data_IF_876187496887
#
_entry.id   IF_876187496887
#
_cell.length_a   1.000
_cell.length_b   1.000
_cell.length_c   1.000
_cell.angle_alpha   90.00
_cell.angle_beta   90.00
_cell.angle_gamma   90.00
#
_symmetry.space_group_name_H-M   'P 1'
#
loop_
_entity.id
_entity.type
_entity.pdbx_description
1 polymer ?
#
# COMPACT_ATOMS: atom_id res chain seq x y z
N UNK A 1 12.72 -27.29 0.62
CA UNK A 1 11.71 -27.76 0.78
C UNK A 1 10.49 -26.62 0.13
N UNK A 2 10.38 -26.03 -1.40
CA UNK A 2 9.78 -24.84 -1.02
C UNK A 2 8.54 -25.15 -0.90
N UNK A 3 7.80 -23.84 -0.20
CA UNK A 3 6.20 -23.89 -0.02
C UNK A 3 5.58 -23.07 -0.99
N UNK A 4 5.03 -22.95 -1.53
CA UNK A 4 4.56 -22.36 -2.62
C UNK A 4 3.19 -22.34 -1.60
N UNK A 5 2.85 -21.18 -1.57
CA UNK A 5 1.71 -20.46 -0.07
C UNK A 5 0.60 -20.43 -1.13
N UNK A 6 -0.05 -21.55 -2.02
CA UNK A 6 -1.14 -21.02 -2.32
C UNK A 6 -2.54 -20.62 -1.66
N UNK A 7 -2.35 -19.48 -1.75
CA UNK A 7 -3.10 -18.86 -0.66
C UNK A 7 -4.41 -19.65 -0.12
N UNK A 8 -4.18 -20.21 1.33
CA UNK A 8 -5.66 -20.86 1.67
C UNK A 8 -6.62 -19.92 1.86
N UNK A 9 -7.82 -20.29 1.77
CA UNK A 9 -9.01 -19.38 2.25
C UNK A 9 -8.82 -19.88 3.63
N UNK A 10 -9.40 -19.22 4.67
CA UNK A 10 -9.41 -19.12 5.97
C UNK A 10 -10.75 -18.43 6.34
N UNK A 11 -11.57 -18.21 5.82
CA UNK A 11 -12.75 -18.38 6.00
C UNK A 11 -13.44 -17.61 4.73
N UNK A 12 -14.86 -17.37 5.02
CA UNK A 12 -15.85 -16.73 3.90
C UNK A 12 -16.52 -15.83 4.93
N UNK A 13 -17.03 -15.01 3.55
CA UNK A 13 -18.15 -13.76 3.69
C UNK A 13 -19.20 -14.09 3.08
N UNK A 14 -20.43 -14.05 4.06
CA UNK A 14 -21.52 -14.15 3.18
C UNK A 14 -22.48 -12.50 3.50
N UNK A 15 -22.48 -12.28 1.92
CA UNK A 15 -22.89 -10.71 1.91
C UNK A 15 -24.40 -10.79 1.24
N UNK A 16 -24.89 -9.91 1.79
CA UNK A 16 -26.41 -9.44 1.54
C UNK A 16 -27.01 -8.47 1.32
N UNK A 17 -27.77 -7.77 0.84
CA UNK A 17 -28.36 -6.23 0.88
C UNK A 17 -28.98 -6.53 1.91
N UNK A 18 -29.18 -4.99 2.17
CA UNK A 18 -29.47 -4.94 3.88
C UNK A 18 -30.82 -4.34 3.55
N UNK A 19 -31.06 -3.83 2.35
CA UNK A 19 -32.17 -3.45 1.82
C UNK A 19 -33.60 -4.53 1.02
N UNK A 20 -33.04 -5.34 0.64
CA UNK A 20 -33.57 -6.58 0.07
C UNK A 20 -33.49 -7.27 0.32
N UNK A 21 -34.61 -8.21 1.20
CA UNK A 21 -34.66 -9.77 2.02
C UNK A 21 -34.75 -10.34 1.35
N UNK A 22 -34.95 -10.82 -0.30
CA UNK A 22 -34.44 -11.54 -1.00
C UNK A 22 -33.97 -11.44 -2.07
N UNK A 23 -32.98 -10.40 -1.86
CA UNK A 23 -31.72 -10.39 -2.99
C UNK A 23 -30.51 -11.86 -2.41
N UNK A 24 -30.18 -12.24 -3.46
CA UNK A 24 -29.16 -13.77 -2.88
C UNK A 24 -28.28 -12.84 -2.63
N UNK A 25 -27.60 -13.74 -1.62
CA UNK A 25 -26.27 -13.82 -0.86
C UNK A 25 -25.32 -14.11 -1.67
N UNK A 26 -24.38 -13.13 -1.51
CA UNK A 26 -22.89 -13.46 -1.92
C UNK A 26 -22.34 -13.82 -1.26
N UNK A 27 -21.19 -15.23 -1.53
CA UNK A 27 -20.62 -15.54 -1.16
C UNK A 27 -18.58 -15.38 -1.67
N UNK A 28 -17.69 -14.70 -0.72
CA UNK A 28 -16.23 -14.73 -0.81
C UNK A 28 -15.53 -15.08 0.18
N UNK A 29 -14.85 -16.11 -0.57
CA UNK A 29 -13.80 -16.56 0.20
C UNK A 29 -12.98 -15.33 0.58
N UNK A 30 -12.24 -15.41 1.95
CA UNK A 30 -11.73 -14.97 2.20
C UNK A 30 -10.01 -15.70 2.00
N UNK A 31 -9.19 -15.10 0.92
CA UNK A 31 -8.14 -15.84 0.50
C UNK A 31 -6.89 -14.73 0.73
N UNK A 32 -6.03 -14.75 1.58
CA UNK A 32 -4.15 -14.35 1.86
C UNK A 32 -4.81 -13.58 2.87
N UNK A 33 -3.73 -13.03 3.42
CA UNK A 33 -3.62 -12.10 5.23
C UNK A 33 -4.82 -11.01 4.97
N UNK A 34 -5.57 -10.21 3.99
CA UNK A 34 -6.28 -9.36 4.15
C UNK A 34 -6.70 -9.51 3.34
N UNK A 35 -8.57 -8.91 3.46
CA UNK A 35 -9.15 -8.74 1.94
C UNK A 35 -10.26 -7.19 2.53
N UNK A 36 -9.62 -6.43 1.66
CA UNK A 36 -10.32 -5.01 1.46
C UNK A 36 -11.91 -5.35 1.11
N UNK A 37 -12.64 -4.12 1.48
CA UNK A 37 -13.89 -4.18 1.24
C UNK A 37 -14.59 -2.56 1.27
N UNK A 38 -14.92 -2.59 0.49
CA UNK A 38 -15.39 -1.01 -0.22
C UNK A 38 -16.13 -0.73 -1.29
N UNK A 39 -15.63 0.46 -1.63
CA UNK A 39 -16.51 0.83 -3.23
C UNK A 39 -15.28 1.09 -4.16
N UNK A 40 -13.86 0.88 -3.52
CA UNK A 40 -12.82 1.29 -4.73
C UNK A 40 -12.74 -0.30 -5.18
N UNK A 41 -12.19 -0.41 -6.77
CA UNK A 41 -12.55 -0.98 -7.82
C UNK A 41 -11.05 -2.21 -7.46
N UNK A 42 -10.02 -2.01 -6.61
CA UNK A 42 -9.19 -2.51 -6.47
C UNK A 42 -9.47 -3.56 -4.92
N UNK A 43 -10.27 -3.16 -4.37
CA UNK A 43 -10.53 -3.74 -3.25
C UNK A 43 -11.42 -4.90 -4.22
N UNK A 44 -10.71 -6.61 -2.75
CA UNK A 44 -10.91 -7.95 -3.50
C UNK A 44 -12.64 -7.76 -3.23
N UNK A 45 -13.68 -7.08 -2.41
CA UNK A 45 -15.02 -7.07 -2.11
C UNK A 45 -14.97 -5.86 -3.05
N UNK A 46 -15.88 -5.96 -4.04
CA UNK A 46 -16.04 -4.48 -4.32
C UNK A 46 -17.54 -4.33 -4.30
N UNK A 47 -18.31 -3.31 -3.99
CA UNK A 47 -19.89 -2.91 -3.30
C UNK A 47 -20.18 -1.78 -3.98
N UNK A 48 -21.45 -1.86 -4.17
CA UNK A 48 -21.83 -0.54 -5.32
C UNK A 48 -22.86 -0.13 -4.29
N UNK A 49 -22.58 1.12 -3.20
CA UNK A 49 -23.57 2.09 -2.19
C UNK A 49 -22.76 3.36 -2.32
N UNK A 50 -23.43 4.33 -2.35
CA UNK A 50 -23.24 6.32 -2.02
C UNK A 50 -22.94 6.40 -0.66
N UNK A 51 -22.74 5.63 0.28
CA UNK A 51 -22.38 5.76 1.40
C UNK A 51 -21.04 4.96 1.71
N UNK A 52 -20.66 4.12 0.96
CA UNK A 52 -19.56 3.28 0.89
C UNK A 52 -18.15 4.08 0.79
N UNK A 53 -17.57 3.94 1.89
CA UNK A 53 -16.31 4.59 1.56
C UNK A 53 -14.98 3.87 0.42
N UNK A 54 -14.43 4.12 -0.41
CA UNK A 54 -13.48 3.58 -1.41
C UNK A 54 -12.91 2.23 -0.40
N UNK A 55 -12.21 2.61 0.61
CA UNK A 55 -11.59 1.24 1.70
C UNK A 55 -12.88 1.44 2.83
N UNK A 56 -13.60 0.85 2.71
CA UNK A 56 -14.78 0.94 4.03
C UNK A 56 -14.07 0.10 5.32
N UNK A 57 -13.84 -1.44 5.42
CA UNK A 57 -13.55 -2.14 6.08
C UNK A 57 -12.41 -3.18 5.73
N UNK A 58 -11.77 -3.90 6.50
CA UNK A 58 -10.82 -5.25 6.19
C UNK A 58 -11.26 -6.40 6.81
N UNK A 59 -10.97 -7.49 6.18
CA UNK A 59 -10.95 -8.64 7.58
C UNK A 59 -9.62 -9.07 7.04
N UNK A 60 -8.77 -9.30 8.35
CA UNK A 60 -7.09 -9.74 8.70
C UNK A 60 -7.03 -10.91 8.99
N UNK A 61 -5.94 -12.14 8.52
CA UNK A 61 -5.67 -12.84 9.11
C UNK A 61 -4.44 -12.94 9.92
N UNK A 62 -4.52 -13.31 11.16
CA UNK A 62 -3.27 -12.71 12.22
C UNK A 62 -3.22 -14.20 12.77
N UNK A 63 -2.42 -14.71 12.98
CA UNK A 63 -1.60 -16.04 13.49
C UNK A 63 -3.06 -17.08 13.90
N UNK A 64 -3.70 -17.55 12.37
CA UNK A 64 -4.61 -18.18 12.42
C UNK A 64 -6.22 -18.05 13.01
N UNK A 65 -6.32 -16.60 13.23
CA UNK A 65 -7.60 -16.12 13.71
C UNK A 65 -7.94 -15.03 11.93
N UNK A 66 -9.34 -14.77 12.49
CA UNK A 66 -9.43 -13.62 11.81
C UNK A 66 -10.03 -12.61 12.21
N UNK A 67 -9.73 -11.38 11.99
CA UNK A 67 -10.09 -10.25 12.80
C UNK A 67 -10.57 -9.06 11.67
N UNK A 68 -11.45 -8.89 11.86
CA UNK A 68 -12.48 -7.25 10.93
C UNK A 68 -11.50 -5.88 11.76
N UNK A 69 -11.08 -5.24 10.68
CA UNK A 69 -10.26 -4.11 11.02
C UNK A 69 -11.38 -2.92 10.60
N UNK A 70 -10.95 -1.81 11.26
CA UNK A 70 -11.71 -0.50 10.65
C UNK A 70 -11.08 0.90 11.52
N UNK A 71 -10.92 1.77 10.61
CA UNK A 71 -10.47 3.12 10.76
C UNK A 71 -11.71 3.44 11.56
N UNK A 72 -11.58 3.94 12.89
CA UNK A 72 -12.42 4.43 13.89
C UNK A 72 -12.42 5.87 13.42
N UNK A 73 -11.39 6.62 13.42
CA UNK A 73 -11.56 7.46 12.80
C UNK A 73 -12.24 8.13 12.11
N UNK A 74 -11.76 7.02 11.05
CA UNK A 74 -12.93 7.22 9.69
C UNK A 74 -14.20 7.60 9.81
N UNK A 75 -15.10 6.36 10.37
CA UNK A 75 -16.21 6.68 11.24
C UNK A 75 -16.49 7.39 12.18
N UNK A 76 -16.01 8.21 12.88
CA UNK A 76 -16.32 9.18 13.22
C UNK A 76 -16.98 10.34 12.35
N UNK A 77 -15.92 10.80 11.74
CA UNK A 77 -15.98 11.72 10.54
C UNK A 77 -17.26 11.93 9.97
N UNK A 78 -17.51 10.35 9.34
CA UNK A 78 -18.62 9.87 8.39
C UNK A 78 -19.76 9.99 9.52
N UNK A 79 -19.68 10.13 10.57
CA UNK A 79 -21.00 9.90 11.58
C UNK A 79 -21.57 8.47 11.79
N UNK A 80 -20.78 7.89 11.39
CA UNK A 80 -20.93 6.28 11.73
C UNK A 80 -20.52 5.63 13.06
N UNK A 81 -21.75 5.76 14.41
CA UNK A 81 -21.44 5.32 15.34
C UNK A 81 -21.36 3.68 15.26
N UNK A 82 -21.88 2.66 14.26
CA UNK A 82 -21.74 1.69 14.37
C UNK A 82 -20.49 0.95 15.52
N UNK A 83 -19.27 1.84 15.00
CA UNK A 83 -18.19 0.74 15.33
C UNK A 83 -17.62 1.20 16.79
N UNK A 84 -18.34 1.96 17.31
CA UNK A 84 -18.25 2.87 19.04
C UNK A 84 -18.19 1.63 20.02
N UNK A 85 -19.48 0.86 19.78
CA UNK A 85 -19.92 -0.31 20.41
C UNK A 85 -18.71 -1.17 21.10
N UNK A 86 -17.79 -1.48 21.64
CA UNK A 86 -16.27 -1.95 21.63
C UNK A 86 -17.29 -3.39 22.42
N UNK A 87 -17.13 -4.53 21.78
CA UNK A 87 -17.14 -5.84 22.32
C UNK A 87 -16.21 -6.73 23.42
N UNK A 88 -16.41 -7.75 23.82
CA UNK A 88 -15.66 -8.31 24.71
C UNK A 88 -14.95 -8.61 23.15
N UNK A 89 -13.46 -8.93 23.89
CA UNK A 89 -12.53 -9.70 22.98
C UNK A 89 -11.75 -8.24 21.66
N UNK A 90 -13.01 -7.40 21.44
CA UNK A 90 -12.50 -6.35 20.59
C UNK A 90 -10.82 -5.39 21.38
N UNK A 91 -10.19 -5.26 20.00
CA UNK A 91 -8.99 -4.67 20.47
C UNK A 91 -8.41 -3.26 19.96
N UNK A 92 -8.61 -2.13 20.67
CA UNK A 92 -8.43 -0.96 20.02
C UNK A 92 -6.74 -0.69 20.08
N UNK A 93 -6.48 -0.41 18.88
CA UNK A 93 -5.14 -0.20 18.01
C UNK A 93 -4.73 1.17 17.75
N UNK A 94 -3.90 1.50 18.49
CA UNK A 94 -2.92 2.65 18.12
C UNK A 94 -1.70 2.58 17.29
N UNK A 95 -1.71 2.79 15.66
CA UNK A 95 -0.31 3.21 15.42
C UNK A 95 1.07 3.35 16.46
N UNK A 96 0.80 4.26 17.03
CA UNK A 96 1.82 5.01 18.02
C UNK A 96 2.05 4.51 19.51
N UNK A 97 1.33 3.88 19.52
CA UNK A 97 1.09 3.37 21.15
C UNK A 97 0.65 1.79 21.37
N UNK A 98 0.43 1.01 20.30
CA UNK A 98 0.14 0.24 20.33
C UNK A 98 -1.55 -0.40 20.94
N UNK A 99 -1.87 -1.47 21.85
CA UNK A 99 -3.21 -1.91 22.47
C UNK A 99 -3.48 -0.72 23.40
N UNK A 100 -4.46 -0.14 23.01
CA UNK A 100 -5.64 0.72 23.53
C UNK A 100 -6.22 -0.08 24.41
N UNK A 101 -6.10 0.11 26.27
CA UNK A 101 -6.69 -0.46 27.20
C UNK A 101 -7.91 0.19 27.50
N UNK A 102 -7.92 1.71 26.88
CA UNK A 102 -9.19 2.65 27.68
C UNK A 102 -9.42 3.30 26.49
N UNK A 103 -9.94 3.36 25.83
CA UNK A 103 -10.58 4.35 24.40
C UNK A 103 -11.21 5.49 25.07
N UNK A 104 -10.73 6.87 25.17
CA UNK A 104 -11.86 8.18 25.16
C UNK A 104 -13.07 8.06 24.32
N UNK A 105 -14.27 8.45 24.74
CA UNK A 105 -14.78 9.09 23.85
C UNK A 105 -14.28 9.67 22.84
N UNK A 106 -14.42 9.61 21.44
CA UNK A 106 -13.93 9.87 19.94
C UNK A 106 -13.05 8.88 19.77
N UNK A 107 -13.10 8.84 18.62
CA UNK A 107 -12.20 8.39 17.34
C UNK A 107 -10.35 8.29 17.64
N UNK A 108 -10.21 8.69 18.85
CA UNK A 108 -8.68 9.42 18.84
C UNK A 108 -8.20 8.97 19.84
N UNK A 109 -6.51 8.44 19.94
CA UNK A 109 -5.86 8.03 20.80
C UNK A 109 -5.85 9.11 22.15
N UNK A 110 -6.28 8.37 23.44
CA UNK A 110 -5.93 8.80 24.15
C UNK A 110 -4.63 9.78 25.03
N UNK A 111 -3.59 8.82 24.72
CA UNK A 111 -1.80 9.20 24.87
C UNK A 111 -1.29 9.93 23.82
N UNK A 112 -1.36 10.20 22.19
CA UNK A 112 -1.16 10.66 21.36
C UNK A 112 -1.55 12.13 21.64
N UNK A 113 -2.04 12.96 22.56
CA UNK A 113 -2.32 13.98 22.77
C UNK A 113 -2.55 15.19 21.73
N UNK A 114 -2.63 14.79 20.58
CA UNK A 114 -2.90 15.46 19.27
C UNK A 114 -4.19 14.42 18.24
N UNK A 115 -5.10 15.57 17.62
CA UNK A 115 -6.94 15.26 17.20
C UNK A 115 -6.24 14.76 15.83
N UNK A 116 -5.25 13.78 15.70
CA UNK A 116 -4.87 13.46 14.14
C UNK A 116 -4.25 12.18 13.56
N UNK A 117 -4.13 11.20 14.95
CA UNK A 117 -3.91 9.35 15.01
C UNK A 117 -5.26 8.83 14.72
N UNK A 118 -5.14 7.82 13.88
CA UNK A 118 -5.91 7.14 13.51
C UNK A 118 -5.97 6.23 14.53
N UNK A 119 -7.14 6.09 15.21
CA UNK A 119 -7.66 4.22 16.32
C UNK A 119 -8.38 3.10 15.41
N UNK A 120 -7.51 2.82 15.17
CA UNK A 120 -8.13 1.31 14.78
C UNK A 120 -8.53 0.30 15.18
N UNK A 121 -9.70 -0.01 15.09
CA UNK A 121 -10.58 -1.50 15.89
C UNK A 121 -9.95 -2.50 15.30
N UNK A 122 -9.88 -3.64 15.94
CA UNK A 122 -9.33 -4.64 15.74
C UNK A 122 -10.51 -5.94 16.42
N UNK A 123 -11.77 -6.59 15.95
CA UNK A 123 -12.85 -7.39 16.24
C UNK A 123 -12.08 -8.75 15.94
N UNK A 124 -11.90 -9.77 16.94
CA UNK A 124 -11.61 -11.12 16.45
C UNK A 124 -13.25 -11.79 15.83
N UNK A 125 -12.56 -12.27 14.67
CA UNK A 125 -13.91 -13.07 13.97
C UNK A 125 -14.39 -15.03 14.33
N UNK A 126 -15.90 -14.91 14.83
CA UNK A 126 -15.96 -15.99 15.13
C UNK A 126 -17.17 -16.71 14.11
N UNK A 127 -17.43 -17.89 13.86
CA UNK A 127 -18.38 -18.53 12.82
C UNK A 127 -19.62 -17.71 13.72
N UNK A 128 -20.20 -17.24 12.39
CA UNK A 128 -21.79 -16.67 12.40
C UNK A 128 -21.46 -15.16 13.06
N UNK A 129 -20.45 -14.73 13.24
CA UNK A 129 -20.48 -13.42 13.73
C UNK A 129 -21.11 -12.49 12.47
N UNK A 130 -21.82 -11.41 12.32
CA UNK A 130 -22.27 -10.57 11.68
C UNK A 130 -22.22 -9.52 12.22
N UNK A 131 -21.95 -8.67 10.85
CA UNK A 131 -22.01 -7.10 11.15
C UNK A 131 -22.02 -6.23 9.55
N UNK A 132 -22.45 -5.22 10.14
CA UNK A 132 -22.80 -4.35 8.47
C UNK A 132 -22.03 -3.58 7.82
N UNK A 133 -21.77 -3.32 6.41
CA UNK A 133 -21.10 -2.81 5.60
C UNK A 133 -21.72 -1.56 5.28
N UNK A 134 -21.75 -0.43 5.60
CA UNK A 134 -22.38 0.68 5.33
C UNK A 134 -23.95 0.31 6.00
N UNK A 135 -24.81 1.24 5.43
CA UNK A 135 -26.22 1.03 5.87
C UNK A 135 -27.15 -0.40 4.81
N UNK A 136 -25.85 -0.17 3.48
CA UNK A 136 -26.67 -1.52 2.40
C UNK A 136 -26.41 -2.64 2.43
N UNK A 137 -25.50 -3.21 3.13
CA UNK A 137 -25.09 -4.60 2.96
C UNK A 137 -25.30 -5.09 4.43
N UNK A 138 -25.07 -6.38 4.83
CA UNK A 138 -24.83 -6.90 6.27
C UNK A 138 -23.99 -8.19 5.77
N UNK A 139 -22.66 -8.54 6.88
CA UNK A 139 -22.21 -9.95 6.26
C UNK A 139 -22.02 -10.65 7.54
N UNK A 140 -21.98 -12.07 7.23
CA UNK A 140 -22.06 -12.92 8.00
C UNK A 140 -20.66 -13.73 7.67
N UNK A 141 -19.67 -13.41 9.00
CA UNK A 141 -18.61 -14.72 8.52
C UNK A 141 -18.63 -15.68 8.84
N UNK A 142 -17.70 -17.06 7.96
CA UNK A 142 -18.19 -18.83 8.44
C UNK A 142 -17.13 -18.73 8.48
N UNK A 143 -16.11 -19.29 9.89
CA UNK A 143 -15.23 -19.81 9.89
C UNK A 143 -14.60 -21.21 8.91
N UNK A 144 -13.33 -21.41 8.13
CA UNK A 144 -13.41 -22.06 7.62
C UNK A 144 -13.36 -23.54 8.83
N UNK A 145 -13.67 -24.73 7.97
CA UNK A 145 -13.63 -25.65 9.00
C UNK A 145 -12.91 -27.09 8.26
N UNK A 146 -11.95 -27.45 8.45
CA UNK A 146 -11.04 -28.67 7.85
C UNK A 146 -11.87 -30.03 7.55
N UNK A 147 -12.69 -30.46 6.53
CA UNK A 147 -13.40 -31.54 5.97
C UNK A 147 -14.77 -30.78 5.49
N UNK A 148 -14.63 -29.73 5.35
CA UNK A 148 -16.17 -29.67 4.39
C UNK A 148 -16.12 -29.44 2.94
N UNK A 149 -16.35 -29.80 2.66
CA UNK A 149 -16.50 -29.76 0.65
C UNK A 149 -16.11 -28.47 0.51
N UNK A 150 -15.43 -28.05 -0.32
CA UNK A 150 -15.23 -26.32 -0.55
C UNK A 150 -17.04 -26.41 -1.57
N UNK A 151 -17.56 -25.00 -1.83
CA UNK A 151 -18.73 -24.42 -1.78
C UNK A 151 -18.54 -24.38 -3.24
N UNK A 152 -18.11 -24.40 -4.18
CA UNK A 152 -18.22 -24.64 -5.75
C UNK A 152 -18.94 -23.75 -6.18
N UNK A 153 -19.04 -22.04 -5.61
CA UNK A 153 -19.96 -21.18 -6.70
C UNK A 153 -19.28 -21.17 -7.61
N UNK A 154 -19.78 -21.11 -8.46
CA UNK A 154 -19.93 -20.74 -10.02
C UNK A 154 -18.96 -19.52 -10.18
N UNK A 155 -17.27 -18.97 -10.66
CA UNK A 155 -16.71 -18.58 -11.10
C UNK A 155 -17.53 -17.32 -11.85
N UNK A 156 -18.22 -16.64 -11.28
CA UNK A 156 -18.38 -15.43 -11.87
C UNK A 156 -16.82 -14.70 -12.04
N UNK A 157 -16.40 -15.32 -12.86
CA UNK A 157 -15.20 -14.28 -13.83
C UNK A 157 -15.44 -12.79 -13.07
N UNK A 158 -14.46 -12.09 -12.13
CA UNK A 158 -14.43 -10.80 -12.22
C UNK A 158 -14.29 -10.51 -13.31
N UNK A 159 -14.46 -9.02 -13.51
CA UNK A 159 -14.88 -8.51 -15.09
C UNK A 159 -13.39 -8.07 -14.60
N UNK A 160 -12.54 -8.38 -15.80
CA UNK A 160 -10.87 -8.02 -16.02
C UNK A 160 -10.50 -6.66 -15.46
N UNK A 161 -10.85 -6.25 -14.91
CA UNK A 161 -11.08 -4.52 -14.78
C UNK A 161 -9.62 -4.14 -14.65
N UNK A 162 -8.70 -4.20 -15.94
CA UNK A 162 -7.45 -3.47 -16.20
C UNK A 162 -6.33 -3.61 -15.53
N UNK A 163 -5.93 -4.68 -15.65
CA UNK A 163 -4.58 -5.03 -15.88
C UNK A 163 -4.21 -5.11 -17.35
N UNK A 164 -3.70 -4.26 -18.08
CA UNK A 164 -3.69 -3.99 -19.91
C UNK A 164 -2.45 -5.25 -19.39
N UNK A 165 -2.80 -5.64 -20.55
CA UNK A 165 -1.67 -7.22 -21.00
C UNK A 165 -0.18 -6.61 -20.16
N UNK A 166 0.66 -7.32 -19.59
CA UNK A 166 1.33 -6.74 -18.83
C UNK A 166 2.32 -6.68 -19.99
N UNK A 167 2.92 -5.66 -20.89
CA UNK A 167 3.19 -4.65 -22.25
C UNK A 167 5.13 -5.63 -21.83
N UNK A 168 4.80 -6.65 -22.57
CA UNK A 168 6.33 -7.45 -23.45
C UNK A 168 7.19 -6.41 -23.90
N UNK A 169 7.72 -5.58 -22.91
CA UNK A 169 8.33 -4.42 -23.63
C UNK A 169 10.19 -4.96 -22.83
N UNK A 170 11.31 -4.81 -24.32
CA UNK A 170 12.47 -4.87 -23.78
C UNK A 170 13.12 -4.16 -22.70
N UNK A 171 13.80 -3.98 -21.56
CA UNK A 171 14.70 -3.23 -20.99
C UNK A 171 14.68 -1.85 -21.32
N UNK A 172 14.10 -1.09 -20.95
CA UNK A 172 14.00 0.18 -21.27
C UNK A 172 15.23 1.09 -20.90
N UNK A 173 16.52 0.21 -21.41
CA UNK A 173 17.82 1.19 -21.24
C UNK A 173 18.30 2.10 -22.33
N UNK A 174 17.53 2.39 -23.07
CA UNK A 174 17.85 3.38 -24.00
C UNK A 174 17.00 4.82 -23.80
N UNK A 175 16.08 5.31 -22.94
CA UNK A 175 15.95 6.23 -22.42
C UNK A 175 16.79 6.83 -21.02
N UNK A 176 17.40 7.47 -21.43
CA UNK A 176 18.51 8.56 -20.96
C UNK A 176 17.56 9.32 -19.97
N UNK A 177 16.19 9.42 -19.06
CA UNK A 177 15.82 9.91 -18.26
C UNK A 177 15.27 8.75 -17.32
N UNK A 178 15.88 7.48 -18.09
CA UNK A 178 15.06 6.43 -16.64
C UNK A 178 16.77 5.89 -16.21
N UNK A 179 16.56 6.30 -14.59
CA UNK A 179 17.64 5.65 -13.95
C UNK A 179 17.10 3.77 -13.19
N UNK A 180 18.20 3.38 -13.66
CA UNK A 180 17.92 1.65 -13.07
C UNK A 180 18.41 1.43 -11.96
N UNK A 181 17.58 1.08 -10.98
CA UNK A 181 18.09 0.51 -9.66
C UNK A 181 18.13 -1.31 -9.87
N UNK A 182 19.16 -1.43 -9.80
CA UNK A 182 18.87 -3.37 -9.09
C UNK A 182 20.26 -4.04 -9.17
N UNK A 183 20.27 -3.15 -7.85
CA UNK A 183 21.63 -4.07 -7.07
C UNK A 183 21.28 -5.61 -6.84
N UNK A 184 22.75 -5.84 -6.29
CA UNK A 184 22.17 -7.16 -6.03
C UNK A 184 21.53 -8.07 -5.41
N UNK A 185 20.68 -9.26 -5.78
CA UNK A 185 19.68 -9.86 -5.08
C UNK A 185 18.55 -9.00 -5.27
N UNK A 186 18.34 -7.85 -5.62
CA UNK A 186 17.47 -7.31 -6.00
C UNK A 186 16.29 -8.26 -6.75
N UNK A 187 14.88 -8.38 -6.17
CA UNK A 187 14.15 -9.58 -7.28
C UNK A 187 13.68 -9.20 -8.72
N UNK A 188 13.61 -7.81 -8.83
CA UNK A 188 13.09 -7.13 -9.75
C UNK A 188 14.19 -5.65 -10.15
N UNK A 189 14.58 -4.81 -11.14
CA UNK A 189 15.03 -3.53 -11.93
C UNK A 189 13.53 -3.20 -11.43
N UNK A 190 14.16 -1.89 -11.24
CA UNK A 190 13.15 -0.86 -10.98
C UNK A 190 13.61 0.48 -11.66
N UNK A 191 13.26 1.13 -12.41
CA UNK A 191 13.57 2.21 -13.27
C UNK A 191 13.00 3.22 -12.95
N UNK A 192 13.69 4.61 -12.35
CA UNK A 192 12.81 5.61 -11.94
C UNK A 192 13.19 6.24 -13.49
N UNK A 193 12.07 7.30 -13.66
CA UNK A 193 12.12 8.84 -14.41
C UNK A 193 12.90 9.89 -13.90
N UNK A 194 13.56 10.57 -14.77
CA UNK A 194 14.11 11.61 -14.01
C UNK A 194 13.11 12.73 -13.28
N UNK A 195 11.91 12.95 -13.47
CA UNK A 195 10.91 14.19 -13.41
C UNK A 195 10.42 13.25 -12.16
N UNK A 196 10.27 12.19 -11.60
CA UNK A 196 9.40 11.40 -10.87
C UNK A 196 10.62 12.05 -9.33
N UNK A 197 11.77 12.00 -9.75
CA UNK A 197 13.21 11.76 -8.61
C UNK A 197 13.09 13.70 -8.66
N UNK A 198 12.80 14.53 -9.51
CA UNK A 198 12.69 15.91 -9.35
C UNK A 198 11.63 16.28 -8.53
N UNK A 199 10.80 15.42 -8.79
CA UNK A 199 9.21 16.03 -8.02
C UNK A 199 9.22 15.72 -6.56
N UNK A 200 10.04 14.42 -6.13
CA UNK A 200 9.79 14.04 -5.21
C UNK A 200 10.71 14.51 -4.28
N UNK A 201 11.60 15.07 -4.79
CA UNK A 201 12.77 15.54 -4.53
C UNK A 201 12.40 17.04 -3.84
N UNK A 202 11.71 17.49 -4.71
CA UNK A 202 11.19 19.36 -4.63
C UNK A 202 10.09 19.03 -3.51
N UNK A 203 9.20 18.19 -3.15
CA UNK A 203 8.59 18.03 -2.45
C UNK A 203 8.74 17.49 -0.76
N UNK A 204 10.11 16.63 -0.98
CA UNK A 204 11.08 16.94 0.21
C UNK A 204 11.61 17.73 1.14
N UNK A 205 12.16 18.43 -0.16
CA UNK A 205 13.24 19.79 0.12
C UNK A 205 12.21 20.68 0.78
N UNK A 206 11.09 21.09 0.14
CA UNK A 206 9.48 21.97 0.42
C UNK A 206 9.23 21.77 1.74
N UNK A 207 9.48 20.41 2.15
CA UNK A 207 8.91 19.98 3.57
C UNK A 207 10.05 19.47 4.32
N UNK A 208 11.26 20.28 4.35
CA UNK A 208 12.35 20.05 5.41
C UNK A 208 12.16 19.61 7.14
N UNK A 209 10.90 20.55 7.57
CA UNK A 209 10.72 20.04 9.09
C UNK A 209 9.62 18.51 9.45
N UNK A 210 8.86 18.70 8.26
CA UNK A 210 7.69 17.53 8.47
C UNK A 210 7.96 16.20 7.48
N UNK A 211 7.23 15.19 7.81
CA UNK A 211 7.13 14.06 6.72
C UNK A 211 6.08 14.14 5.80
N UNK A 212 6.04 13.81 4.40
CA UNK A 212 5.43 13.76 3.06
C UNK A 212 5.98 13.13 2.27
N UNK A 213 4.53 12.42 1.49
CA UNK A 213 4.78 11.63 0.40
C UNK A 213 3.66 11.65 0.06
N UNK A 214 3.57 10.46 -1.25
CA UNK A 214 2.43 9.78 -1.82
C UNK A 214 2.26 8.93 -2.92
N UNK A 215 2.17 9.24 -3.76
CA UNK A 215 1.96 7.71 -4.69
C UNK A 215 3.13 7.53 -5.83
N UNK A 216 3.29 6.44 -6.20
CA UNK A 216 4.16 6.25 -7.35
C UNK A 216 3.82 5.46 -8.30
N UNK A 217 3.58 6.07 -9.53
CA UNK A 217 2.65 5.84 -10.74
C UNK A 217 3.43 5.16 -12.12
N UNK A 218 3.35 4.05 -12.86
CA UNK A 218 3.78 3.93 -13.64
C UNK A 218 3.49 2.23 -14.18
N UNK A 219 4.46 1.58 -14.96
CA UNK A 219 4.28 0.43 -15.59
C UNK A 219 4.91 -0.50 -15.27
N UNK A 220 3.87 -1.91 -14.95
CA UNK A 220 5.07 -3.50 -14.79
C UNK A 220 5.37 -4.05 -15.86
N UNK A 221 5.81 -4.26 -16.14
CA UNK A 221 6.47 -4.94 -17.25
C UNK A 221 7.09 -6.26 -17.17
N UNK A 222 7.29 -7.11 -18.00
CA UNK A 222 7.84 -8.23 -18.48
C UNK A 222 9.49 -7.96 -19.50
N UNK A 223 10.23 -8.66 -19.13
CA UNK A 223 11.26 -9.09 -20.31
C UNK A 223 11.08 -10.02 -21.16
N UNK A 224 12.24 -10.34 -22.16
CA UNK A 224 11.96 -11.50 -23.20
C UNK A 224 11.94 -12.65 -22.34
N UNK A 225 12.62 -12.58 -21.32
CA UNK A 225 12.84 -13.81 -20.31
C UNK A 225 11.34 -14.07 -19.20
N UNK A 226 10.34 -13.44 -19.29
CA UNK A 226 9.69 -13.47 -18.01
C UNK A 226 9.93 -12.76 -16.90
N UNK A 227 11.17 -12.29 -17.10
CA UNK A 227 12.00 -11.15 -15.76
C UNK A 227 10.86 -10.18 -15.76
N UNK A 228 10.08 -9.75 -14.40
CA UNK A 228 9.48 -8.64 -13.94
C UNK A 228 10.54 -7.28 -13.75
N UNK A 229 9.73 -6.20 -14.17
CA UNK A 229 10.62 -4.68 -13.87
C UNK A 229 9.86 -3.54 -14.08
N UNK A 230 9.67 -2.75 -13.23
CA UNK A 230 9.08 -1.44 -12.75
C UNK A 230 9.82 -0.29 -13.54
N UNK A 231 9.00 0.09 -13.51
CA UNK A 231 8.62 1.62 -14.56
C UNK A 231 8.26 2.77 -13.76
N UNK A 232 8.71 3.51 -12.99
CA UNK A 232 8.24 4.51 -12.12
C UNK A 232 8.24 6.07 -12.94
N UNK A 233 6.92 6.21 -13.49
CA UNK A 233 7.01 7.41 -14.70
C UNK A 233 6.06 8.30 -13.99
N UNK A 234 5.37 8.38 -13.13
CA UNK A 234 4.68 9.65 -12.17
C UNK A 234 4.56 9.35 -11.03
N UNK A 235 4.40 10.50 -10.63
CA UNK A 235 4.24 10.74 -8.90
C UNK A 235 3.10 11.79 -8.80
N UNK A 236 2.11 11.49 -7.41
CA UNK A 236 0.79 11.98 -6.83
C UNK A 236 1.06 12.33 -5.47
N UNK A 237 1.38 13.52 -4.97
CA UNK A 237 1.32 14.16 -3.79
C UNK A 237 0.37 14.02 -2.88
N UNK A 238 0.56 13.63 -1.82
CA UNK A 238 -0.64 13.10 -0.43
C UNK A 238 -1.00 14.48 -0.05
N UNK A 239 -1.63 15.33 -0.57
CA UNK A 239 -1.76 16.72 0.08
C UNK A 239 -2.47 17.03 1.81
N UNK A 240 -3.29 15.78 1.68
CA UNK A 240 -4.01 15.54 2.89
C UNK A 240 -3.53 14.61 4.31
N UNK A 241 -2.70 13.97 3.82
CA UNK A 241 -1.77 13.19 4.88
C UNK A 241 -2.13 14.04 6.34
N UNK A 242 -2.31 13.18 7.24
CA UNK A 242 -2.10 13.15 8.93
C UNK A 242 -0.46 13.31 9.22
N UNK A 243 -0.14 14.52 9.31
CA UNK A 243 1.07 14.85 9.45
C UNK A 243 1.55 15.50 10.98
N UNK A 244 2.25 13.73 11.78
CA UNK A 244 2.68 14.23 12.96
C UNK A 244 4.10 14.18 13.26
N UNK A 245 4.81 14.87 13.84
CA UNK A 245 6.18 14.18 14.15
C UNK A 245 6.51 12.74 13.58
N UNK A 246 6.97 11.94 12.83
CA UNK A 246 7.70 10.84 13.06
C UNK A 246 7.23 9.94 12.18
N UNK A 247 5.68 10.05 11.60
CA UNK A 247 4.93 8.98 10.52
C UNK A 247 3.93 9.72 9.72
N UNK A 248 4.36 9.33 8.42
CA UNK A 248 3.01 9.51 7.59
C UNK A 248 1.77 9.02 7.72
N UNK A 249 0.88 9.08 7.29
CA UNK A 249 -0.75 8.17 7.43
C UNK A 249 -1.48 8.82 6.10
N UNK A 250 -1.61 8.06 4.88
CA UNK A 250 -2.85 7.93 4.34
C UNK A 250 -4.31 8.33 4.90
N UNK A 251 -4.88 9.18 5.41
CA UNK A 251 -6.18 8.87 5.62
C UNK A 251 -7.21 8.90 4.72
N UNK A 252 -8.42 8.20 4.77
CA UNK A 252 -9.52 7.58 3.97
C UNK A 252 -9.52 9.70 3.01
N UNK A 253 -9.57 10.77 3.51
CA UNK A 253 -9.28 11.93 2.63
C UNK A 253 -8.13 11.87 2.02
N UNK A 254 -7.08 11.84 2.00
CA UNK A 254 -5.57 11.34 1.39
C UNK A 254 -6.46 10.90 0.26
N UNK A 255 -6.46 9.32 0.88
CA UNK A 255 -6.83 8.25 -0.33
C UNK A 255 -7.56 8.56 -1.47
N UNK A 256 -8.56 9.23 -1.09
CA UNK A 256 -9.94 10.00 -1.96
C UNK A 256 -9.23 10.44 -3.19
N UNK A 257 -8.62 11.62 -2.34
CA UNK A 257 -7.73 13.01 -3.00
C UNK A 257 -6.72 12.33 -4.28
N UNK A 258 -5.64 11.04 -3.95
CA UNK A 258 -4.80 10.71 -4.89
C UNK A 258 -5.94 9.73 -5.63
N UNK A 259 -6.64 9.47 -5.45
CA UNK A 259 -7.71 8.19 -6.25
C UNK A 259 -8.46 9.05 -7.79
N UNK A 260 -8.84 10.00 -6.74
CA UNK A 260 -9.42 11.38 -7.52
C UNK A 260 -8.50 11.66 -8.90
N UNK A 261 -7.54 12.08 -8.27
CA UNK A 261 -6.47 12.69 -9.33
C UNK A 261 -5.44 11.61 -9.61
N UNK A 262 -5.16 9.99 -9.40
CA UNK A 262 -4.92 9.27 -10.43
C UNK A 262 -5.76 8.82 -11.22
N UNK A 263 -7.21 9.04 -11.30
CA UNK A 263 -8.28 8.63 -12.50
C UNK A 263 -8.18 10.11 -13.71
N UNK A 264 -7.99 11.31 -12.84
CA UNK A 264 -8.58 12.18 -13.74
C UNK A 264 -6.92 12.66 -14.61
N UNK A 265 -5.60 12.08 -14.34
CA UNK A 265 -4.49 12.57 -14.09
C UNK A 265 -4.02 11.26 -15.40
N UNK A 266 -4.15 10.36 -14.78
CA UNK A 266 -2.95 9.45 -14.94
C UNK A 266 -4.30 7.81 -14.88
N UNK A 267 -5.07 8.04 -15.91
CA UNK A 267 -6.04 6.85 -15.73
C UNK A 267 -5.47 5.30 -16.32
N UNK A 268 -4.50 5.35 -17.63
CA UNK A 268 -3.47 4.58 -17.94
C UNK A 268 -2.44 4.02 -17.19
N UNK A 269 -2.46 4.41 -15.75
CA UNK A 269 -1.17 4.10 -15.24
C UNK A 269 -1.67 3.34 -14.12
N UNK A 270 -0.60 2.48 -13.85
CA UNK A 270 -0.48 1.53 -12.48
C UNK A 270 0.29 2.42 -11.24
N UNK A 271 -0.75 1.88 -10.47
CA UNK A 271 0.21 2.35 -8.89
C UNK A 271 1.44 0.76 -8.46
N UNK A 272 2.41 2.15 -8.97
CA UNK A 272 3.44 1.21 -8.56
C UNK A 272 4.53 0.99 -7.37
N UNK A 273 3.84 2.07 -6.30
CA UNK A 273 4.63 1.76 -4.91
C UNK A 273 4.26 3.21 -4.46
N UNK A 274 4.40 3.97 -3.46
CA UNK A 274 4.88 4.79 -2.67
C UNK A 274 6.08 5.60 -2.45
N UNK A 275 6.34 6.60 -2.35
CA UNK A 275 7.02 7.42 -1.55
C UNK A 275 6.84 7.91 -0.34
N UNK A 276 7.93 8.48 0.56
CA UNK A 276 7.44 8.94 1.58
C UNK A 276 8.61 9.74 1.96
N UNK A 277 8.70 10.62 3.40
CA UNK A 277 10.24 11.55 3.84
C UNK A 277 10.42 11.06 5.00
N UNK A 278 11.67 11.11 5.50
CA UNK A 278 12.38 10.84 6.96
C UNK A 278 13.12 12.02 7.25
N UNK A 279 12.72 13.44 7.07
CA UNK A 279 13.70 14.06 7.17
C UNK A 279 14.69 13.71 8.44
N UNK A 280 15.98 14.22 8.30
CA UNK A 280 17.14 13.84 9.33
C UNK A 280 17.05 12.55 10.16
N UNK A 281 16.12 11.74 9.80
CA UNK A 281 16.24 9.98 10.17
C UNK A 281 16.39 8.99 9.39
N UNK A 282 17.26 8.94 8.75
CA UNK A 282 18.19 8.20 7.97
C UNK A 282 17.00 7.38 7.10
N UNK A 283 17.79 6.61 6.18
CA UNK A 283 16.90 5.99 5.24
C UNK A 283 16.68 4.56 5.60
N UNK A 284 14.98 4.17 6.47
CA UNK A 284 14.58 2.79 6.84
C UNK A 284 13.05 2.53 6.80
N UNK A 285 12.66 1.57 6.68
CA UNK A 285 10.99 1.58 7.05
C UNK A 285 11.25 1.62 8.43
N UNK A 286 10.36 2.44 9.33
CA UNK A 286 9.80 2.21 10.54
C UNK A 286 8.51 1.11 10.60
N UNK A 287 8.51 0.24 11.69
CA UNK A 287 7.32 -0.36 12.05
C UNK A 287 5.73 0.29 11.08
N UNK A 288 5.65 1.47 10.88
CA UNK A 288 4.60 2.17 10.60
C UNK A 288 4.83 2.25 8.95
N UNK A 289 5.63 2.53 8.66
CA UNK A 289 6.12 2.40 7.34
C UNK A 289 6.02 0.69 6.50
N UNK A 290 6.14 0.26 7.18
CA UNK A 290 6.27 -1.71 7.06
C UNK A 290 4.92 -1.65 6.98
N UNK A 291 3.79 -1.38 8.19
CA UNK A 291 2.27 -1.25 8.29
C UNK A 291 1.89 -0.81 7.01
N UNK A 292 2.42 0.33 6.66
CA UNK A 292 1.57 1.26 5.50
C UNK A 292 1.97 0.02 4.04
N UNK A 293 3.13 -0.29 3.90
CA UNK A 293 3.79 -1.02 2.33
C UNK A 293 2.62 -2.38 2.28
N UNK A 294 2.93 -3.01 4.01
CA UNK A 294 2.33 -4.34 3.99
C UNK A 294 0.86 -4.30 3.83
N UNK A 295 0.14 -3.71 3.91
CA UNK A 295 -1.25 -3.19 3.78
C UNK A 295 -1.70 -2.25 2.95
N UNK A 296 -1.09 -1.95 2.18
CA UNK A 296 -1.89 -0.27 0.83
C UNK A 296 -1.00 -0.99 -0.44
N UNK A 297 -0.06 -1.56 0.10
CA UNK A 297 1.11 -1.37 -1.29
C UNK A 297 1.45 -3.03 -1.17
N UNK A 298 0.51 -3.89 -1.62
CA UNK A 298 0.71 -5.37 -1.47
C UNK A 298 1.56 -6.08 -2.79
N UNK A 299 1.11 -5.43 -3.50
CA UNK A 299 1.39 -5.76 -5.14
C UNK A 299 2.71 -6.38 -4.85
N UNK A 300 3.27 -7.78 -5.68
CA UNK A 300 5.08 -7.81 -5.43
C UNK A 300 5.89 -7.05 -6.04
N UNK A 301 5.04 -6.30 -7.28
CA UNK A 301 6.17 -5.22 -7.93
C UNK A 301 6.09 -3.82 -7.28
N UNK A 302 5.10 -3.55 -6.40
CA UNK A 302 4.91 -2.44 -5.57
C UNK A 302 6.18 -1.85 -4.21
N UNK A 303 6.78 -0.54 -4.61
CA UNK A 303 7.94 -0.38 -3.85
C UNK A 303 7.60 0.74 -3.44
N UNK A 304 8.75 0.80 -2.23
CA UNK A 304 8.68 1.95 -0.73
C UNK A 304 9.53 2.86 -1.53
N UNK A 305 9.32 4.11 -1.89
CA UNK A 305 10.94 5.31 -1.98
C UNK A 305 10.60 5.63 -0.89
N UNK A 306 11.60 5.97 0.23
CA UNK A 306 11.79 6.43 1.53
C UNK A 306 13.55 7.84 1.10
N UNK A 307 12.76 9.29 1.25
CA UNK A 307 13.49 10.01 1.23
C UNK A 307 14.37 10.75 2.15
N UNK A 308 15.48 11.15 2.50
CA UNK A 308 15.80 12.06 3.69
C UNK A 308 16.52 13.06 2.93
N UNK A 309 15.56 14.03 2.53
CA UNK A 309 16.00 15.38 2.11
C UNK A 309 16.96 16.02 3.14
N UNK A 310 17.14 16.08 4.54
CA UNK A 310 18.07 16.32 5.30
C UNK A 310 19.71 16.02 5.07
N UNK A 311 20.22 14.55 4.75
CA UNK A 311 21.30 13.82 3.79
C UNK A 311 21.50 13.75 3.27
N UNK A 312 20.41 14.29 2.31
CA UNK A 312 20.31 14.17 0.70
C UNK A 312 20.43 12.72 0.02
N UNK A 313 20.05 11.87 0.34
CA UNK A 313 20.04 10.49 0.34
C UNK A 313 18.34 10.01 0.19
N UNK A 314 18.43 8.98 -0.38
CA UNK A 314 16.93 7.77 -0.80
C UNK A 314 17.64 6.46 -0.44
N UNK A 315 16.35 5.63 -0.65
CA UNK A 315 16.22 4.23 -0.86
C UNK A 315 15.04 3.48 -1.23
N UNK A 316 15.38 2.28 -2.12
CA UNK A 316 13.86 1.64 -2.38
C UNK A 316 13.88 0.93 -1.55
N UNK A 317 12.71 0.38 -1.77
CA UNK A 317 12.71 -1.15 -0.69
C UNK A 317 11.42 -2.10 -1.56
N UNK A 318 11.89 -3.08 -1.66
CA UNK A 318 10.71 -4.10 -2.81
C UNK A 318 10.52 -5.56 -2.02
N UNK A 319 9.27 -6.16 -2.61
CA UNK A 319 9.19 -7.32 -1.92
C UNK A 319 10.19 -8.54 -1.82
N UNK A 320 10.41 -9.28 -1.56
CA UNK A 320 11.12 -10.71 -1.70
C UNK A 320 10.71 -12.00 -0.76
N UNK A 321 10.19 -12.79 -1.64
CA UNK A 321 9.93 -13.95 -0.63
C UNK A 321 8.54 -13.74 0.19
N UNK A 322 7.65 -12.36 -0.51
CA UNK A 322 6.28 -12.34 0.81
C UNK A 322 6.93 -11.35 1.99
N UNK A 323 8.17 -10.86 2.21
CA UNK A 323 8.02 -9.76 3.28
C UNK A 323 9.07 -8.75 2.35
N UNK A 324 9.28 -7.58 3.29
CA UNK A 324 9.86 -6.27 2.28
C UNK A 324 11.30 -6.71 2.81
N UNK A 325 12.29 -6.42 1.59
CA UNK A 325 13.92 -6.64 1.59
C UNK A 325 14.72 -5.63 2.34
N UNK A 326 15.39 -6.19 3.52
CA UNK A 326 16.09 -5.46 4.41
C UNK A 326 15.70 -3.88 4.78
N UNK A 327 14.36 -4.16 5.63
CA UNK A 327 13.29 -2.81 6.21
C UNK A 327 14.25 -2.07 6.97
N UNK A 328 15.17 -2.91 7.55
CA UNK A 328 15.77 -1.15 8.61
C UNK A 328 17.18 -0.90 7.63
N UNK A 329 17.60 -1.21 6.72
CA UNK A 329 18.20 -0.51 5.71
C UNK A 329 18.39 -0.94 3.86
N UNK A 330 18.24 -0.03 3.78
CA UNK A 330 17.68 -0.29 1.91
C UNK A 330 19.41 -0.53 1.39
N UNK A 331 18.50 -2.12 0.49
CA UNK A 331 19.40 -2.13 -0.32
C UNK A 331 20.27 -1.01 -1.21
N UNK A 332 21.58 -0.73 -1.19
CA UNK A 332 22.36 0.34 -2.09
C UNK A 332 21.48 1.55 -2.44
N UNK A 333 21.48 2.40 -1.14
CA UNK A 333 20.94 3.85 -0.86
C UNK A 333 21.78 4.42 -1.80
N UNK A 334 20.97 5.58 -2.40
CA UNK A 334 21.60 6.60 -3.30
C UNK A 334 21.38 8.44 -3.31
N UNK A 335 21.80 8.84 -3.78
CA UNK A 335 21.81 10.38 -3.22
C UNK A 335 20.90 10.92 -4.31
N UNK A 336 20.17 11.78 -3.60
CA UNK A 336 19.06 12.55 -4.76
C UNK A 336 19.75 13.25 -6.22
N UNK A 337 21.09 13.92 -5.75
CA UNK A 337 21.90 14.52 -6.77
C UNK A 337 22.14 13.97 -7.59
N UNK A 338 22.92 12.56 -7.29
CA UNK A 338 23.16 10.94 -8.56
C UNK A 338 21.87 10.62 -9.49
N UNK A 339 20.73 11.07 -9.14
CA UNK A 339 19.43 10.65 -9.85
C UNK A 339 19.24 12.26 -10.93
N UNK A 340 20.02 13.47 -10.56
CA UNK A 340 19.65 14.56 -11.07
C UNK A 340 21.02 14.81 -12.06
N UNK A 341 22.12 14.32 -12.05
CA UNK A 341 22.78 14.05 -12.60
C UNK A 341 22.70 12.80 -13.57
N UNK A 342 21.85 12.81 -14.66
CA UNK A 342 22.46 12.08 -16.00
C UNK A 342 24.10 12.57 -16.42
N UNK A 343 25.01 11.56 -15.86
CA UNK A 343 25.88 11.75 -16.90
C UNK A 343 27.15 12.29 -16.09
N UNK A 344 27.44 11.69 -14.70
CA UNK A 344 28.88 11.82 -13.80
C UNK A 344 29.21 10.52 -13.62
N UNK A 345 29.66 10.02 -15.01
CA UNK A 345 29.78 8.51 -14.63
C UNK A 345 31.73 8.81 -14.16
N UNK A 346 32.00 8.33 -13.55
CA UNK A 346 33.44 8.04 -13.21
C UNK A 346 34.58 7.97 -14.25
N UNK A 347 34.28 9.05 -14.68
CA UNK A 347 35.56 9.58 -15.60
C UNK A 347 36.58 9.75 -14.72
N UNK A 348 37.58 8.73 -14.14
CA UNK A 348 38.96 8.82 -14.11
C UNK A 348 39.65 9.07 -15.11
N UNK A 349 39.42 10.78 -14.82
CA UNK A 349 40.70 11.16 -16.42
C UNK A 349 42.05 10.61 -16.30
N UNK A 350 41.85 9.51 -16.92
CA UNK A 350 43.26 8.96 -17.89
C UNK A 350 43.53 10.15 -18.58
N UNK A 351 44.98 10.62 -18.46
CA UNK A 351 45.19 11.82 -18.97
C UNK A 351 46.27 10.65 -20.23
N UNK A 352 45.57 10.26 -21.12
CA UNK A 352 46.23 9.68 -22.39
C UNK A 352 47.37 10.79 -23.01
N UNK A 353 48.47 10.63 -23.01
CA UNK A 353 49.36 11.74 -23.83
C UNK A 353 49.64 10.95 -24.91
N UNK A 354 48.95 11.46 -25.81
CA UNK A 354 48.89 10.91 -27.41
C UNK A 354 50.27 11.82 -27.45
N UNK A 355 51.24 11.07 -27.50
CA UNK A 355 52.54 11.24 -28.72
C UNK A 355 52.43 11.81 -29.76
N UNK A 356 53.27 12.90 -29.68
CA UNK A 356 53.05 13.37 -30.85
C UNK A 356 53.71 12.80 -32.47
N UNK A 357 52.98 12.53 -33.73
CA UNK A 357 53.40 11.67 -34.55
C UNK A 357 55.14 12.54 -34.81
N UNK A 358 55.82 11.70 -35.25
CA UNK A 358 57.08 11.59 -35.57
C UNK A 358 58.48 11.07 -35.10
#
# INVERSE_FOLDING_TARGET
MSHSNSGASHGTLRITSAQDENATARLHELVGDSVGIGAAPDNAIVLDASDLAPHHLSVRHIEGRDYLMVDLAARWRERDWTWFKIRAGDVVWCPRHGSIKRPRRRGLCPECRTRRGSLWLLRPLSDGDAFDIGRHYHATYLAYKPGQTRLTLARKTMPAGSVAPLSSASLPTDDSNLWCWQPAGAPFPVFLHQRVNRSTTAHARQNSDREVGGLLLGDVCQDQTGQLYVVVTHTLRAEFAAETRGHLTFTHKTWQQLHNDHLAQYPDKTIVGWYHTHPGWTIFLSKWDLFIHENFFREPWQIALVIDPSLDRAGIFVWNGGAVANPQCPTEPFRLAELDGGFERTRTRGRIKLGAPV
#
